data_IF_811397202604
#
_entry.id   IF_811397202604
#
_cell.length_a   1.000
_cell.length_b   1.000
_cell.length_c   1.000
_cell.angle_alpha   90.00
_cell.angle_beta   90.00
_cell.angle_gamma   90.00
#
_symmetry.space_group_name_H-M   'P 1'
#
loop_
_entity.id
_entity.type
_entity.pdbx_description
1 polymer ?
#
# COMPACT_ATOMS: atom_id res chain seq x y z
N UNK A 1 -12.32 -20.93 34.92
CA UNK A 1 -11.99 -19.87 35.06
C UNK A 1 -12.32 -19.89 32.59
N UNK A 2 -13.26 -18.40 32.82
CA UNK A 2 -13.52 -18.77 31.08
C UNK A 2 -12.83 -18.07 30.56
N UNK A 3 -12.80 -19.49 29.26
CA UNK A 3 -12.07 -18.50 27.80
C UNK A 3 -12.90 -17.36 27.49
N UNK A 4 -13.07 -16.31 27.36
CA UNK A 4 -13.56 -15.20 26.17
C UNK A 4 -12.71 -15.77 24.93
N UNK A 5 -13.37 -16.21 24.13
CA UNK A 5 -12.60 -16.79 23.30
C UNK A 5 -13.63 -15.66 22.04
N UNK A 6 -13.17 -14.29 21.90
CA UNK A 6 -13.39 -13.06 21.05
C UNK A 6 -14.50 -13.97 19.88
N UNK A 7 -15.83 -14.08 20.00
CA UNK A 7 -16.19 -13.78 18.40
C UNK A 7 -16.43 -13.13 17.88
N UNK A 8 -15.47 -12.38 17.58
CA UNK A 8 -15.23 -11.27 16.94
C UNK A 8 -14.76 -11.53 15.43
N UNK A 9 -14.00 -12.59 15.06
CA UNK A 9 -14.04 -12.80 14.18
C UNK A 9 -14.44 -13.17 12.95
N UNK A 10 -15.93 -13.83 13.08
CA UNK A 10 -16.59 -14.23 12.15
C UNK A 10 -17.46 -13.03 11.55
N UNK A 11 -18.05 -11.78 11.71
CA UNK A 11 -18.36 -10.73 11.35
C UNK A 11 -17.80 -10.03 10.02
N UNK A 12 -16.89 -9.90 10.00
CA UNK A 12 -16.04 -9.46 8.98
C UNK A 12 -15.42 -10.57 8.23
N UNK A 13 -14.96 -12.01 8.32
CA UNK A 13 -14.08 -12.89 7.70
C UNK A 13 -15.78 -13.62 6.71
N UNK A 14 -17.24 -13.23 7.14
CA UNK A 14 -18.25 -13.48 6.30
C UNK A 14 -18.02 -13.13 5.08
N UNK A 15 -17.47 -11.46 5.08
CA UNK A 15 -18.05 -10.77 3.96
C UNK A 15 -17.26 -10.90 2.82
N UNK A 16 -15.30 -12.03 3.04
CA UNK A 16 -14.55 -12.21 1.96
C UNK A 16 -15.05 -13.45 1.56
N UNK A 17 -15.66 -13.53 0.80
CA UNK A 17 -15.86 -14.66 -0.37
C UNK A 17 -14.88 -15.02 -1.18
N UNK A 18 -14.31 -16.27 -1.38
CA UNK A 18 -12.94 -16.52 -2.76
C UNK A 18 -13.12 -15.52 -3.96
N UNK A 19 -14.47 -15.33 -4.21
CA UNK A 19 -14.73 -14.53 -5.72
C UNK A 19 -14.17 -13.35 -5.07
N UNK A 20 -14.52 -12.15 -4.38
CA UNK A 20 -14.40 -11.48 -3.35
C UNK A 20 -12.47 -11.07 -3.03
N UNK A 21 -12.34 -11.68 -2.20
CA UNK A 21 -10.93 -12.18 -2.80
C UNK A 21 -10.00 -12.05 -3.82
N UNK A 22 -10.40 -13.10 -4.71
CA UNK A 22 -9.50 -13.12 -5.95
C UNK A 22 -9.68 -11.20 -6.72
N UNK A 23 -11.14 -11.18 -6.39
CA UNK A 23 -11.11 -9.49 -6.89
C UNK A 23 -10.04 -8.82 -6.13
N UNK A 24 -9.97 -8.48 -4.97
CA UNK A 24 -9.30 -7.91 -3.89
C UNK A 24 -7.79 -8.34 -4.83
N UNK A 25 -7.20 -9.40 -5.03
CA UNK A 25 -6.04 -9.57 -5.97
C UNK A 25 -5.78 -9.09 -7.49
N UNK A 26 -6.65 -8.84 -7.63
CA UNK A 26 -6.55 -8.28 -9.13
C UNK A 26 -6.84 -6.78 -9.07
N UNK A 27 -7.00 -6.32 -8.08
CA UNK A 27 -7.43 -4.77 -7.07
C UNK A 27 -5.59 -4.76 -6.98
N UNK A 28 -5.12 -5.55 -6.35
CA UNK A 28 -3.69 -5.24 -5.86
C UNK A 28 -2.83 -5.20 -6.79
N UNK A 29 -2.73 -6.07 -8.20
CA UNK A 29 -1.84 -6.13 -8.91
C UNK A 29 -2.01 -4.79 -10.05
N UNK A 30 -3.52 -4.34 -10.52
CA UNK A 30 -4.17 -2.94 -10.93
C UNK A 30 -3.41 -1.92 -10.01
N UNK A 31 -3.38 -2.36 -9.09
CA UNK A 31 -2.67 -0.68 -7.53
C UNK A 31 -1.38 -0.67 -8.39
N UNK A 32 -0.41 -1.79 -7.55
CA UNK A 32 0.78 -2.29 -8.17
C UNK A 32 1.05 -1.60 -9.36
N UNK A 33 1.22 -2.27 -10.21
CA UNK A 33 0.82 -1.49 -11.91
C UNK A 33 0.90 0.05 -11.88
N UNK A 34 -0.24 0.00 -11.54
CA UNK A 34 -0.59 1.87 -11.58
C UNK A 34 0.43 2.73 -10.94
N UNK A 35 0.74 2.17 -9.99
CA UNK A 35 2.09 3.09 -9.26
C UNK A 35 3.31 2.92 -9.46
N UNK A 36 3.54 1.84 -10.14
CA UNK A 36 4.63 1.55 -11.05
C UNK A 36 4.85 3.12 -12.43
N UNK A 37 3.82 2.75 -12.99
CA UNK A 37 3.16 3.79 -14.57
C UNK A 37 3.82 4.60 -14.19
N UNK A 38 3.15 5.08 -12.95
CA UNK A 38 3.04 6.94 -12.19
C UNK A 38 4.08 7.29 -12.13
N UNK A 39 5.14 6.51 -11.42
CA UNK A 39 6.41 6.82 -10.84
C UNK A 39 7.24 6.62 -11.98
N UNK A 40 7.40 5.90 -13.10
CA UNK A 40 8.00 5.84 -14.20
C UNK A 40 7.59 7.07 -14.84
N UNK A 41 6.43 7.16 -14.99
CA UNK A 41 6.52 9.03 -16.14
C UNK A 41 6.60 9.74 -15.15
N UNK A 42 6.40 10.07 -14.58
CA UNK A 42 6.57 11.05 -13.41
C UNK A 42 8.08 11.25 -13.33
N UNK A 43 9.05 10.28 -13.16
CA UNK A 43 10.24 10.73 -13.20
C UNK A 43 11.07 10.72 -15.02
N UNK A 44 10.37 10.09 -15.58
CA UNK A 44 11.18 10.47 -17.50
C UNK A 44 10.84 11.84 -17.33
N UNK A 45 8.97 12.31 -17.20
CA UNK A 45 9.48 13.37 -17.77
C UNK A 45 9.79 14.84 -16.92
N UNK A 46 10.18 14.22 -15.26
CA UNK A 46 11.00 15.12 -14.86
C UNK A 46 12.34 15.39 -15.50
N UNK A 47 13.28 13.80 -15.47
CA UNK A 47 14.64 13.59 -16.37
C UNK A 47 15.18 14.59 -17.11
N UNK A 48 13.29 14.54 -18.17
CA UNK A 48 13.02 15.15 -19.58
C UNK A 48 13.38 16.94 -19.68
N UNK A 49 12.71 17.27 -17.89
CA UNK A 49 12.62 18.67 -17.79
C UNK A 49 11.29 19.38 -18.50
N UNK A 50 10.27 18.39 -18.48
CA UNK A 50 8.63 18.44 -18.42
C UNK A 50 7.89 18.80 -16.60
N UNK A 51 8.45 18.65 -15.55
CA UNK A 51 8.51 18.90 -14.30
C UNK A 51 9.39 19.53 -13.78
N UNK A 52 9.32 20.87 -13.74
CA UNK A 52 9.97 21.31 -12.62
C UNK A 52 9.28 21.52 -11.12
N UNK A 53 9.94 20.44 -10.62
CA UNK A 53 9.57 20.41 -8.92
C UNK A 53 9.95 21.30 -8.03
N UNK A 54 10.59 22.64 -8.33
CA UNK A 54 10.92 23.73 -7.65
C UNK A 54 10.55 24.96 -8.48
N UNK A 55 9.31 25.29 -9.26
CA UNK A 55 8.66 26.47 -9.52
C UNK A 55 7.89 27.30 -8.64
N UNK A 56 8.45 28.21 -8.07
CA UNK A 56 6.92 28.80 -7.09
C UNK A 56 6.31 29.90 -8.24
N UNK A 57 5.61 28.87 -9.26
CA UNK A 57 4.50 30.28 -10.34
C UNK A 57 3.64 29.36 -10.32
N UNK A 58 2.53 29.81 -9.83
CA UNK A 58 1.26 29.04 -10.24
C UNK A 58 0.50 30.04 -11.04
N UNK A 59 1.11 29.97 -12.17
CA UNK A 59 0.26 30.41 -13.65
C UNK A 59 0.69 29.43 -14.83
N UNK A 60 -0.33 28.98 -15.11
CA UNK A 60 -1.31 28.45 -16.52
C UNK A 60 -2.11 26.73 -15.87
N UNK A 61 -3.09 26.50 -16.67
CA UNK A 61 -3.88 25.91 -16.20
C UNK A 61 -3.98 24.58 -17.01
N UNK A 62 -2.60 24.37 -17.14
CA UNK A 62 -1.97 22.71 -17.69
C UNK A 62 -1.66 22.75 -16.25
N UNK A 63 -0.75 23.37 -15.74
CA UNK A 63 -0.04 22.66 -14.48
C UNK A 63 -1.49 22.50 -13.46
N UNK A 64 -2.39 23.06 -13.11
CA UNK A 64 -2.96 22.74 -12.17
C UNK A 64 -4.14 21.31 -12.79
N UNK A 65 -3.90 21.45 -13.77
CA UNK A 65 -5.01 19.95 -14.30
C UNK A 65 -4.24 18.84 -14.46
N UNK A 66 -3.10 18.78 -14.27
CA UNK A 66 -2.08 17.88 -14.41
C UNK A 66 -1.85 17.50 -12.93
N UNK A 67 -1.75 17.99 -11.83
CA UNK A 67 -1.45 18.06 -10.93
C UNK A 67 -3.04 17.67 -9.53
N UNK A 68 -3.99 17.61 -10.50
CA UNK A 68 -4.94 17.08 -9.56
C UNK A 68 -5.60 15.70 -10.51
N UNK A 69 -4.95 15.17 -11.82
CA UNK A 69 -5.56 14.16 -12.38
C UNK A 69 -4.31 13.00 -12.08
N UNK A 70 -3.28 13.62 -11.56
CA UNK A 70 -1.64 13.12 -10.85
C UNK A 70 -2.43 12.10 -9.62
N UNK A 71 -2.57 13.49 -8.58
CA UNK A 71 -3.42 13.06 -7.29
C UNK A 71 -4.69 12.45 -7.12
N UNK A 72 -5.21 12.37 -8.21
CA UNK A 72 -6.46 11.70 -8.40
C UNK A 72 -5.83 9.76 -9.16
N UNK A 73 -4.83 9.88 -9.83
CA UNK A 73 -4.49 8.44 -10.15
C UNK A 73 -4.27 7.81 -9.24
N UNK A 74 -3.26 8.73 -8.25
CA UNK A 74 -2.17 7.87 -6.51
C UNK A 74 -4.07 7.64 -5.91
N UNK A 75 -4.79 8.15 -5.62
CA UNK A 75 -6.30 7.98 -4.91
C UNK A 75 -6.35 6.66 -5.87
N UNK A 76 -6.85 6.04 -6.58
CA UNK A 76 -6.82 5.19 -7.39
C UNK A 76 -5.70 3.61 -7.17
N UNK A 77 -4.86 4.21 -7.07
CA UNK A 77 -3.77 3.24 -6.72
C UNK A 77 -4.00 3.02 -5.85
N UNK A 78 -3.77 3.91 -4.63
CA UNK A 78 -3.77 3.68 -3.30
C UNK A 78 -5.15 3.21 -2.69
N UNK A 79 -6.10 3.26 -3.18
CA UNK A 79 -7.35 2.57 -2.82
C UNK A 79 -7.51 0.74 -3.56
N UNK A 80 -7.05 0.50 -4.23
CA UNK A 80 -6.89 -0.52 -5.28
C UNK A 80 -5.76 -1.45 -4.28
N UNK A 81 -4.75 -1.06 -3.89
CA UNK A 81 -3.44 -1.29 -3.21
C UNK A 81 -4.34 -1.75 -1.53
N UNK A 82 -4.94 -0.60 -0.87
CA UNK A 82 -5.58 -0.94 0.58
C UNK A 82 -6.57 -2.19 0.27
N UNK A 83 -7.36 -2.37 -0.70
CA UNK A 83 -8.06 -3.52 -0.98
C UNK A 83 -7.35 -4.90 -0.57
N UNK A 84 -6.58 -5.03 -1.98
CA UNK A 84 -5.36 -5.63 -1.38
C UNK A 84 -4.52 -6.13 -0.54
N UNK A 85 -4.37 -5.33 0.37
CA UNK A 85 -3.85 -5.51 1.98
C UNK A 85 -4.64 -5.99 2.94
N UNK A 86 -5.79 -5.57 2.77
CA UNK A 86 -7.13 -5.76 3.92
C UNK A 86 -7.99 -7.16 3.48
N UNK A 87 -7.59 -7.61 2.19
CA UNK A 87 -8.19 -9.13 2.03
C UNK A 87 -6.75 -9.95 2.85
N UNK A 88 -5.63 -9.72 1.76
CA UNK A 88 -4.76 -10.29 2.81
C UNK A 88 -4.69 -10.21 4.30
N UNK A 89 -5.20 -9.50 4.76
CA UNK A 89 -4.66 -8.99 6.59
C UNK A 89 -5.89 -10.07 6.76
N UNK A 90 -7.13 -10.05 6.26
CA UNK A 90 -8.34 -11.38 6.28
C UNK A 90 -7.75 -12.28 6.42
N UNK A 91 -7.34 -12.92 5.28
CA UNK A 91 -7.22 -14.17 4.98
C UNK A 91 -6.06 -14.33 6.02
N UNK A 92 -4.65 -13.88 6.12
CA UNK A 92 -3.51 -14.16 7.32
C UNK A 92 -4.20 -13.82 8.81
N UNK A 93 -4.99 -13.51 9.08
CA UNK A 93 -5.43 -13.49 10.47
C UNK A 93 -5.68 -15.28 11.04
N UNK A 94 -5.82 -16.15 9.97
CA UNK A 94 -5.96 -17.06 10.93
C UNK A 94 -4.14 -17.75 11.00
N UNK A 95 -3.53 -17.60 10.24
CA UNK A 95 -2.23 -18.33 9.49
C UNK A 95 -1.46 -18.45 10.99
N UNK A 96 -1.30 -17.77 12.15
CA UNK A 96 -1.03 -17.47 13.01
C UNK A 96 0.83 -16.80 13.59
N UNK A 97 0.39 -15.72 14.13
CA UNK A 97 1.48 -15.14 14.59
C UNK A 97 0.91 -13.21 14.82
N UNK A 98 1.39 -12.98 16.02
CA UNK A 98 1.38 -11.29 15.76
C UNK A 98 1.76 -10.55 15.21
N UNK A 99 3.26 -10.92 15.26
CA UNK A 99 3.39 -9.77 13.96
C UNK A 99 3.15 -10.03 12.62
N UNK A 100 2.41 -11.07 12.36
CA UNK A 100 2.24 -10.96 11.29
C UNK A 100 0.73 -10.71 10.71
N UNK A 101 -0.36 -10.78 11.87
CA UNK A 101 -1.34 -9.77 11.99
C UNK A 101 -0.90 -8.08 12.13
N UNK A 102 0.28 -7.93 12.41
CA UNK A 102 0.37 -6.62 12.85
C UNK A 102 0.83 -5.97 11.71
N UNK A 103 1.68 -6.58 11.14
CA UNK A 103 2.09 -6.12 9.48
C UNK A 103 1.09 -5.71 8.88
N UNK A 104 0.38 -6.97 8.54
CA UNK A 104 -0.60 -7.16 6.94
C UNK A 104 -2.05 -6.06 7.64
N UNK A 105 -2.27 -5.45 9.33
CA UNK A 105 -2.62 -4.62 9.32
C UNK A 105 -2.33 -3.31 9.11
N UNK A 106 -0.79 -2.89 9.20
CA UNK A 106 -0.13 -1.58 9.31
C UNK A 106 -0.02 -1.15 7.69
N UNK A 107 0.15 -2.44 7.24
CA UNK A 107 -0.30 -2.23 5.30
C UNK A 107 -1.56 -1.52 5.30
N UNK A 108 -2.25 -2.23 5.80
CA UNK A 108 -3.89 -2.11 5.06
C UNK A 108 -3.73 -0.41 5.85
N UNK A 109 -3.87 -0.33 6.79
CA UNK A 109 -3.95 1.24 7.90
C UNK A 109 -3.16 2.10 6.83
N UNK A 110 -1.59 1.96 6.50
CA UNK A 110 -1.16 2.67 5.85
C UNK A 110 -1.66 3.30 4.29
N UNK A 111 -1.65 1.96 3.72
CA UNK A 111 -2.85 2.32 2.08
C UNK A 111 -4.11 3.08 2.62
N UNK A 112 -4.49 2.53 3.23
CA UNK A 112 -6.21 3.43 3.25
C UNK A 112 -5.88 5.01 3.64
N UNK A 113 -4.92 5.18 4.66
CA UNK A 113 -4.62 6.30 5.55
C UNK A 113 -4.03 7.29 4.18
N UNK A 114 -3.18 6.88 2.66
CA UNK A 114 -2.20 7.12 1.95
C UNK A 114 -3.88 7.26 1.03
N UNK A 115 -4.55 6.38 0.72
CA UNK A 115 -5.57 7.05 -0.20
C UNK A 115 -7.03 7.97 0.16
N UNK A 116 -6.93 8.25 1.53
CA UNK A 116 -7.84 9.23 1.88
C UNK A 116 -7.18 10.38 1.90
N UNK A 117 -5.54 10.46 1.99
CA UNK A 117 -4.78 11.85 2.35
C UNK A 117 -4.65 12.25 0.65
N UNK A 118 -4.54 11.60 -0.46
CA UNK A 118 -4.57 11.62 -1.76
C UNK A 118 -6.19 11.92 -2.23
N UNK A 119 -7.18 11.49 -1.64
CA UNK A 119 -8.62 11.86 -1.63
C UNK A 119 -8.63 13.25 -1.60
N UNK A 120 -8.32 13.82 -0.10
CA UNK A 120 -8.13 15.57 0.37
C UNK A 120 -7.16 15.84 -0.38
N UNK A 121 -6.51 15.81 -0.96
CA UNK A 121 -4.98 16.66 -2.03
C UNK A 121 -5.92 16.66 -3.18
N UNK A 122 -6.75 15.68 -3.54
CA UNK A 122 -7.36 16.20 -5.15
C UNK A 122 -9.16 16.81 -4.90
N UNK A 123 -9.96 16.60 -3.52
CA UNK A 123 -10.72 17.25 -3.35
C UNK A 123 -11.14 18.61 -2.69
N UNK A 124 -9.94 18.73 -1.79
CA UNK A 124 -9.81 20.05 -1.21
C UNK A 124 -9.76 21.10 -1.99
N UNK A 125 -8.97 20.98 -2.91
CA UNK A 125 -8.78 22.09 -3.85
C UNK A 125 -9.80 22.66 -5.20
N UNK A 126 -10.13 21.67 -5.59
CA UNK A 126 -10.94 21.82 -6.03
C UNK A 126 -12.45 22.34 -5.27
N UNK A 127 -12.81 22.53 -4.44
CA UNK A 127 -13.95 23.36 -3.60
C UNK A 127 -13.66 24.47 -2.77
N UNK A 128 -12.19 25.02 -2.83
CA UNK A 128 -11.73 26.04 -2.26
C UNK A 128 -11.04 26.00 -0.69
N UNK A 129 -11.19 24.75 -0.36
CA UNK A 129 -10.65 24.10 0.77
C UNK A 129 -9.04 24.34 1.10
N UNK A 130 -8.21 24.82 0.40
CA UNK A 130 -6.95 24.72 0.40
C UNK A 130 -6.59 24.64 2.07
N UNK A 131 -6.77 24.78 3.03
CA UNK A 131 -6.70 24.84 4.45
C UNK A 131 -6.23 23.07 4.47
N UNK A 132 -6.99 22.41 4.08
CA UNK A 132 -7.06 20.93 4.00
C UNK A 132 -5.52 19.99 3.27
N UNK A 133 -5.37 20.80 2.62
CA UNK A 133 -3.79 20.41 1.67
C UNK A 133 -2.66 19.69 3.05
N UNK A 134 -2.51 20.88 3.54
CA UNK A 134 -0.86 20.34 4.44
C UNK A 134 -1.73 19.34 5.64
N UNK A 135 -2.26 19.26 6.21
CA UNK A 135 -2.84 17.76 6.95
C UNK A 135 -3.41 16.53 6.12
N UNK A 136 -3.52 16.82 4.69
CA UNK A 136 -3.58 15.59 3.61
C UNK A 136 -2.35 15.50 3.52
N UNK A 137 -1.67 16.16 2.78
CA UNK A 137 -0.04 15.68 2.74
C UNK A 137 0.77 15.21 4.22
N UNK A 138 0.22 15.09 5.56
CA UNK A 138 0.97 15.02 6.14
C UNK A 138 0.30 13.31 6.24
N UNK A 139 -0.82 13.44 6.14
CA UNK A 139 -1.59 11.91 6.38
C UNK A 139 -0.94 11.06 4.95
N UNK A 140 -0.47 11.57 4.19
CA UNK A 140 -0.12 10.76 3.00
C UNK A 140 1.43 10.35 3.44
N UNK A 141 1.65 11.35 3.87
CA UNK A 141 3.30 11.12 4.42
C UNK A 141 3.43 10.02 5.33
N UNK A 142 2.99 10.29 6.48
CA UNK A 142 2.39 9.36 7.61
C UNK A 142 1.92 7.85 7.30
N UNK A 143 0.47 7.72 6.41
CA UNK A 143 0.33 6.87 6.06
C UNK A 143 1.40 5.49 4.93
N UNK A 144 2.36 6.12 3.93
CA UNK A 144 3.35 5.82 2.92
C UNK A 144 4.43 5.53 3.68
N UNK A 145 5.27 6.65 4.69
CA UNK A 145 6.33 5.98 5.30
C UNK A 145 6.28 5.44 6.09
N UNK A 146 4.85 5.06 7.36
CA UNK A 146 4.77 4.45 8.41
C UNK A 146 4.04 3.58 8.17
N UNK A 147 3.03 3.66 7.91
CA UNK A 147 2.08 2.35 7.59
C UNK A 147 2.68 1.24 6.49
N UNK A 148 3.23 1.76 5.43
CA UNK A 148 3.20 0.68 4.79
C UNK A 148 4.39 0.06 4.41
N UNK A 149 5.40 1.19 4.75
CA UNK A 149 7.17 0.49 4.88
C UNK A 149 7.19 -0.51 6.42
N UNK A 150 6.65 0.32 6.90
CA UNK A 150 6.52 -1.09 8.39
C UNK A 150 5.95 -2.23 8.42
N UNK A 151 4.52 -2.08 7.60
CA UNK A 151 3.86 -2.99 7.94
C UNK A 151 4.11 -4.12 6.60
N UNK A 152 5.06 -3.70 5.56
CA UNK A 152 5.26 -4.58 4.63
C UNK A 152 6.68 -5.11 5.18
N UNK A 153 7.72 -4.85 6.18
CA UNK A 153 8.90 -5.05 6.47
C UNK A 153 8.47 -6.09 7.43
N UNK A 154 7.56 -5.70 8.62
CA UNK A 154 6.95 -6.71 9.45
C UNK A 154 6.56 -7.51 8.85
N UNK A 155 5.99 -7.75 7.76
CA UNK A 155 4.76 -8.94 7.22
C UNK A 155 6.36 -10.22 6.87
N UNK A 156 6.83 -9.13 5.67
CA UNK A 156 8.27 -10.31 4.99
C UNK A 156 8.67 -11.05 6.12
N UNK A 157 9.21 -10.38 7.68
CA UNK A 157 9.98 -10.79 8.37
C UNK A 157 9.00 -12.05 9.24
N UNK A 158 7.68 -11.67 9.02
CA UNK A 158 6.70 -12.42 9.76
C UNK A 158 6.76 -13.88 8.70
N UNK A 159 6.79 -13.54 7.51
CA UNK A 159 6.54 -14.72 6.67
C UNK A 159 7.72 -15.34 6.34
N UNK A 160 9.11 -14.89 6.19
CA UNK A 160 10.07 -15.26 6.21
C UNK A 160 10.27 -16.59 7.76
N UNK A 161 9.73 -16.32 8.94
CA UNK A 161 9.75 -16.70 9.81
C UNK A 161 8.98 -18.07 10.31
N UNK A 162 7.30 -18.02 9.41
CA UNK A 162 6.58 -18.79 9.62
C UNK A 162 7.00 -20.01 8.29
N UNK A 163 7.78 -19.49 7.47
CA UNK A 163 7.86 -20.26 5.94
C UNK A 163 6.72 -20.66 5.36
N UNK A 164 5.68 -19.46 5.49
CA UNK A 164 4.53 -19.59 4.82
C UNK A 164 4.00 -19.14 3.13
N UNK A 165 5.53 -18.57 2.96
CA UNK A 165 5.67 -18.12 1.48
C UNK A 165 7.26 -18.28 0.65
N UNK A 166 7.04 -18.19 -0.15
CA UNK A 166 8.59 -18.40 -1.16
C UNK A 166 9.53 -17.10 -0.13
N UNK A 167 10.88 -17.71 -0.18
CA UNK A 167 11.77 -16.80 0.65
C UNK A 167 12.00 -15.20 -0.34
N UNK A 168 12.15 -15.83 -1.31
CA UNK A 168 11.88 -14.78 -2.57
C UNK A 168 10.86 -13.03 -2.21
N UNK A 169 9.55 -14.02 -2.55
CA UNK A 169 8.42 -13.13 -1.94
C UNK A 169 8.58 -12.04 -0.99
N UNK A 170 8.98 -12.50 0.56
CA UNK A 170 9.08 -12.31 2.10
C UNK A 170 10.23 -11.70 1.76
N UNK A 171 11.55 -11.84 1.03
CA UNK A 171 12.76 -11.05 1.00
C UNK A 171 12.38 -9.39 0.01
N UNK A 172 11.74 -9.65 -0.78
CA UNK A 172 10.79 -8.13 -1.65
C UNK A 172 10.13 -7.18 -0.34
N UNK A 173 9.41 -8.13 0.52
CA UNK A 173 8.73 -7.54 1.20
C UNK A 173 9.72 -6.76 2.49
N UNK A 174 10.66 -7.20 2.65
CA UNK A 174 11.44 -6.95 3.28
C UNK A 174 12.58 -5.49 2.92
N UNK A 175 12.45 -5.69 1.19
CA UNK A 175 13.34 -4.57 0.79
C UNK A 175 12.62 -3.13 0.67
N UNK A 176 11.24 -3.68 1.01
CA UNK A 176 10.68 -2.14 0.81
C UNK A 176 10.92 -1.22 1.70
N UNK A 177 11.38 -1.22 3.38
CA UNK A 177 12.02 -0.46 3.93
C UNK A 177 13.06 0.06 3.58
N UNK A 178 14.53 -0.74 4.01
CA UNK A 178 15.86 -0.01 3.36
C UNK A 178 15.33 0.40 2.20
N UNK A 179 14.88 0.60 0.55
CA UNK A 179 14.54 1.23 -0.35
C UNK A 179 14.05 2.68 -0.33
N UNK A 180 12.84 2.21 0.29
CA UNK A 180 12.26 3.95 0.96
C UNK A 180 12.86 4.62 1.55
N UNK A 181 13.75 4.27 2.88
CA UNK A 181 14.84 5.30 3.65
C UNK A 181 16.02 5.64 2.45
N UNK A 182 16.32 4.79 1.82
CA UNK A 182 17.33 5.52 0.79
C UNK A 182 16.96 5.93 -0.24
N UNK A 183 15.63 6.53 -0.22
CA UNK A 183 14.52 7.03 -1.65
C UNK A 183 14.49 8.26 -0.72
N UNK A 184 14.00 8.18 0.53
CA UNK A 184 13.28 9.50 1.08
C UNK A 184 14.56 10.49 2.20
N UNK A 185 14.62 10.52 3.13
CA UNK A 185 15.59 11.98 3.35
C UNK A 185 16.71 11.45 3.10
N UNK A 186 17.28 10.17 3.34
CA UNK A 186 19.27 10.18 2.42
C UNK A 186 19.12 10.14 1.69
N UNK A 187 18.54 10.01 0.49
CA UNK A 187 18.41 10.18 -1.18
C UNK A 187 18.65 11.32 -1.69
N UNK A 188 17.55 12.30 -0.51
CA UNK A 188 17.17 13.35 -1.16
C UNK A 188 18.80 14.77 -0.26
N UNK A 189 18.99 13.93 0.94
CA UNK A 189 20.16 14.51 1.48
C UNK A 189 21.53 14.43 0.48
N UNK A 190 21.75 13.10 0.13
CA UNK A 190 22.66 13.12 -1.17
C UNK A 190 22.33 13.09 -2.65
N UNK A 191 21.63 14.01 -3.09
CA UNK A 191 21.27 14.27 -4.10
C UNK A 191 20.80 13.70 -4.82
N UNK A 192 20.61 12.34 -4.92
CA UNK A 192 20.37 11.12 -5.94
C UNK A 192 19.23 10.87 -5.46
N UNK A 193 18.18 11.66 -4.61
CA UNK A 193 16.37 11.19 -4.25
C UNK A 193 15.48 10.52 -5.61
N UNK A 194 16.00 11.23 -6.98
CA UNK A 194 14.98 10.83 -8.00
C UNK A 194 15.09 9.42 -8.75
N UNK A 195 16.57 8.99 -8.81
CA UNK A 195 17.23 8.08 -9.08
C UNK A 195 17.19 6.89 -8.32
N UNK A 196 16.98 7.24 -6.94
CA UNK A 196 17.34 6.12 -5.63
C UNK A 196 15.43 6.00 -5.47
N UNK A 197 14.38 7.24 -5.84
CA UNK A 197 13.39 6.53 -5.51
C UNK A 197 13.13 6.14 -6.52
N UNK A 198 12.88 6.15 -7.72
CA UNK A 198 12.64 4.83 -8.72
C UNK A 198 13.39 3.52 -8.37
N UNK A 199 14.37 3.27 -8.01
CA UNK A 199 15.26 2.17 -7.59
C UNK A 199 14.35 1.60 -6.36
N UNK A 200 13.62 2.62 -5.72
CA UNK A 200 13.50 1.92 -4.34
C UNK A 200 11.66 2.02 -4.18
N UNK A 201 10.85 2.63 -5.44
CA UNK A 201 9.75 1.80 -5.36
C UNK A 201 9.16 0.87 -5.76
N UNK A 202 10.46 0.57 -7.32
CA UNK A 202 10.60 -0.93 -7.68
C UNK A 202 10.22 -2.22 -6.45
N UNK A 203 11.05 -2.66 -5.42
CA UNK A 203 10.16 -3.53 -4.17
C UNK A 203 8.97 -3.54 -4.04
N UNK A 204 8.80 -2.47 -3.75
CA UNK A 204 7.02 -2.20 -3.67
C UNK A 204 6.07 -2.65 -4.54
N UNK A 205 6.10 -2.08 -5.61
CA UNK A 205 5.54 -2.72 -6.38
C UNK A 205 5.46 -3.82 -6.81
N UNK A 206 6.58 -4.56 -6.83
CA UNK A 206 7.00 -6.15 -6.57
C UNK A 206 5.96 -6.76 -5.94
N UNK A 207 6.37 -6.18 -4.64
CA UNK A 207 5.23 -6.71 -3.54
C UNK A 207 4.15 -6.54 -3.29
N UNK A 208 3.47 -5.50 -3.74
CA UNK A 208 2.19 -5.42 -4.19
C UNK A 208 1.59 -6.18 -5.06
N UNK A 209 2.00 -6.43 -6.46
CA UNK A 209 1.76 -7.49 -7.30
C UNK A 209 1.71 -8.80 -6.71
N UNK A 210 2.81 -9.20 -5.91
CA UNK A 210 2.99 -10.81 -5.60
C UNK A 210 1.95 -11.19 -4.71
N UNK A 211 1.65 -9.93 -3.60
CA UNK A 211 0.18 -9.94 -2.91
C UNK A 211 -0.60 -10.27 -3.60
N UNK A 212 -1.01 -9.59 -4.53
CA UNK A 212 -2.07 -9.47 -5.40
C UNK A 212 -2.52 -11.16 -5.79
N UNK A 213 -1.03 -11.26 -6.85
CA UNK A 213 -0.52 -12.93 -7.09
C UNK A 213 -0.99 -14.24 -6.09
N UNK A 214 -0.26 -13.58 -4.78
CA UNK A 214 -0.99 -14.93 -3.67
C UNK A 214 -2.63 -15.00 -3.96
N UNK A 215 -3.11 -13.98 -3.14
CA UNK A 215 -4.50 -13.69 -3.32
C UNK A 215 -5.68 -14.94 -4.24
N UNK A 216 -4.55 -14.48 -5.55
CA UNK A 216 -5.95 -15.26 -6.96
C UNK A 216 -5.16 -16.83 -6.82
N UNK A 217 -3.95 -17.22 -6.17
CA UNK A 217 -3.67 -18.33 -6.20
C UNK A 217 -3.55 -19.67 -5.55
N UNK A 218 -3.45 -18.96 -4.16
CA UNK A 218 -4.16 -19.51 -2.79
C UNK A 218 -5.00 -20.04 -3.15
N UNK A 219 -5.91 -21.51 -2.83
CA UNK A 219 -7.28 -21.89 -2.37
C UNK A 219 -7.38 -21.58 -1.00
N UNK A 220 -8.51 -20.72 -0.78
CA UNK A 220 -9.02 -20.70 0.80
C UNK A 220 -8.89 -22.12 1.07
N UNK A 221 -8.09 -22.34 1.93
CA UNK A 221 -8.43 -24.04 3.15
C UNK A 221 -9.82 -23.36 3.81
N UNK A 222 -10.62 -24.20 3.39
CA UNK A 222 -11.95 -24.09 4.54
C UNK A 222 -11.46 -24.89 5.65
N UNK A 223 -11.48 -23.97 6.77
CA UNK A 223 -11.22 -24.77 7.96
C UNK A 223 -12.74 -25.33 8.31
N UNK A 224 -12.67 -26.50 8.08
CA UNK A 224 -13.86 -27.41 8.70
C UNK A 224 -14.73 -26.77 9.96
N UNK A 225 -15.75 -26.36 9.95
CA UNK A 225 -16.22 -25.77 11.45
C UNK A 225 -16.09 -27.06 12.19
N UNK A 226 -15.53 -26.48 13.38
CA UNK A 226 -15.11 -27.78 14.28
C UNK A 226 -16.25 -27.91 14.78
N UNK A 227 -16.41 -29.40 14.98
CA UNK A 227 -17.77 -30.23 15.38
C UNK A 227 -17.67 -29.55 17.10
N UNK A 228 -18.98 -29.37 17.05
CA UNK A 228 -19.05 -28.44 18.50
C UNK A 228 -19.22 -29.79 19.66
N UNK A 229 -18.71 -29.02 20.64
CA UNK A 229 -18.37 -30.53 22.05
C UNK A 229 -20.06 -30.88 21.86
N UNK A 230 -19.60 -32.44 21.54
CA UNK A 230 -20.88 -33.00 22.16
C UNK A 230 -21.11 -33.12 23.32
#
# INVERSE_FOLDING_TARGET
MSTHTTQYDGAAAGWWTSQRVRAAGLAAIAGGTLLFAYFTITTVLELLGFLTLHGTDPVDGVGTSWYYASEGSLLIAWTLVFVGFAALHVRLSGAGGRLLRAGTLLAAIGSGMAAVGFLFATAAPAVGAIGIVTPANIGIGLGLMVGINLGTFLMGIALLRASIVSRPFAALLIAVLPATLLAGPVGFALGVGLIASMIAILPLCAAIVLVGHYLRTETPEVVPPTAAPA
#
